data_IF_547961359923
#
_entry.id   IF_547961359923
#
_cell.length_a   1.000
_cell.length_b   1.000
_cell.length_c   1.000
_cell.angle_alpha   90.00
_cell.angle_beta   90.00
_cell.angle_gamma   90.00
#
_symmetry.space_group_name_H-M   'P 1'
#
loop_
_entity.id
_entity.type
_entity.pdbx_description
1 polymer ?
2 non-polymer ?
#
# COMPACT_ATOMS: atom_id res chain seq x y z
N UNK A 6 -36.35 -11.47 -7.75
CA UNK A 6 -35.10 -10.81 -7.38
C UNK A 6 -35.11 -10.44 -5.90
N UNK A 7 -34.16 -9.59 -5.49
CA UNK A 7 -34.02 -9.22 -4.09
C UNK A 7 -33.72 -7.72 -4.01
N UNK A 8 -33.61 -7.22 -2.77
CA UNK A 8 -33.35 -5.81 -2.52
C UNK A 8 -32.16 -5.68 -1.57
N UNK A 9 -31.30 -4.70 -1.84
CA UNK A 9 -30.06 -4.52 -1.08
C UNK A 9 -30.01 -3.16 -0.36
N UNK A 10 -31.16 -2.54 -0.13
CA UNK A 10 -31.20 -1.27 0.58
C UNK A 10 -31.92 -1.35 1.92
N UNK A 11 -32.59 -2.46 2.24
CA UNK A 11 -33.29 -2.60 3.50
C UNK A 11 -32.40 -3.31 4.50
N UNK A 12 -32.13 -2.70 5.67
CA UNK A 12 -31.30 -3.38 6.67
C UNK A 12 -31.93 -4.69 7.13
N UNK A 13 -31.10 -5.73 7.21
CA UNK A 13 -31.53 -7.05 7.62
C UNK A 13 -31.79 -7.07 9.12
N UNK A 14 -32.35 -8.16 9.64
CA UNK A 14 -32.49 -8.29 11.10
C UNK A 14 -31.15 -8.18 11.79
N UNK A 15 -31.07 -7.38 12.87
CA UNK A 15 -29.79 -7.24 13.58
C UNK A 15 -29.48 -8.46 14.43
N UNK A 16 -28.34 -8.42 15.12
CA UNK A 16 -27.95 -9.53 15.99
C UNK A 16 -27.01 -8.98 17.05
N UNK A 17 -27.51 -8.85 18.28
CA UNK A 17 -26.69 -8.33 19.38
C UNK A 17 -25.40 -9.13 19.55
N UNK A 18 -25.41 -10.39 19.13
CA UNK A 18 -24.19 -11.19 19.12
C UNK A 18 -23.13 -10.61 18.19
N UNK A 19 -23.53 -9.75 17.25
CA UNK A 19 -22.62 -9.21 16.25
C UNK A 19 -22.14 -7.80 16.55
N UNK A 20 -22.93 -6.99 17.28
CA UNK A 20 -22.44 -5.68 17.69
C UNK A 20 -21.24 -5.79 18.61
N UNK A 21 -21.12 -6.90 19.36
CA UNK A 21 -20.04 -7.05 20.32
C UNK A 21 -18.68 -7.10 19.63
N UNK A 22 -18.61 -7.75 18.48
CA UNK A 22 -17.34 -7.93 17.80
C UNK A 22 -16.90 -6.70 17.01
N UNK A 23 -17.83 -5.81 16.67
CA UNK A 23 -17.57 -4.73 15.73
C UNK A 23 -17.34 -3.38 16.41
N UNK A 24 -18.21 -3.00 17.36
CA UNK A 24 -18.20 -1.65 17.90
C UNK A 24 -17.83 -1.63 19.38
N UNK A 25 -16.74 -2.31 19.75
CA UNK A 25 -16.35 -2.36 21.15
C UNK A 25 -15.77 -1.02 21.61
N UNK A 26 -15.02 -0.34 20.75
CA UNK A 26 -14.40 0.92 21.10
C UNK A 26 -15.37 2.09 21.14
N UNK A 35 -6.18 11.42 16.79
CA UNK A 35 -7.14 12.26 16.07
C UNK A 35 -6.69 13.73 16.07
N UNK A 36 -6.71 14.34 14.89
CA UNK A 36 -6.28 15.73 14.72
C UNK A 36 -7.49 16.65 14.55
N UNK A 37 -7.33 17.70 13.73
CA UNK A 37 -8.43 18.64 13.51
C UNK A 37 -8.72 18.79 12.02
N UNK A 38 -8.19 19.85 11.40
CA UNK A 38 -8.42 20.11 9.99
C UNK A 38 -7.22 20.84 9.41
N UNK A 39 -6.95 20.58 8.14
CA UNK A 39 -5.73 21.05 7.48
C UNK A 39 -6.04 21.39 6.03
N UNK A 40 -5.20 22.22 5.39
CA UNK A 40 -5.57 22.77 4.08
C UNK A 40 -5.71 21.70 3.01
N UNK A 41 -6.55 22.01 2.02
CA UNK A 41 -6.83 21.13 0.88
C UNK A 41 -6.68 21.94 -0.40
N UNK A 42 -6.30 21.25 -1.49
CA UNK A 42 -6.15 21.85 -2.82
C UNK A 42 -6.76 20.89 -3.84
N UNK A 43 -8.09 20.92 -3.95
CA UNK A 43 -8.84 19.99 -4.81
C UNK A 43 -8.92 20.59 -6.21
N UNK A 44 -8.00 20.18 -7.08
CA UNK A 44 -7.94 20.66 -8.46
C UNK A 44 -8.57 19.62 -9.38
N UNK A 45 -9.65 19.99 -10.05
CA UNK A 45 -10.30 19.07 -10.97
C UNK A 45 -11.30 19.81 -11.85
N UNK A 46 -11.65 19.16 -12.95
CA UNK A 46 -12.60 19.73 -13.91
C UNK A 46 -14.02 19.49 -13.42
N UNK A 47 -14.71 20.58 -13.08
CA UNK A 47 -16.15 20.55 -12.80
C UNK A 47 -16.50 19.62 -11.65
N UNK A 48 -15.63 19.55 -10.67
CA UNK A 48 -15.90 18.66 -9.55
C UNK A 48 -16.92 19.29 -8.60
N UNK A 49 -17.68 18.48 -7.87
CA UNK A 49 -18.62 19.02 -6.89
C UNK A 49 -17.90 19.45 -5.63
N UNK A 50 -18.24 20.61 -5.06
CA UNK A 50 -17.64 21.02 -3.79
C UNK A 50 -17.97 20.02 -2.68
N UNK A 51 -17.21 20.11 -1.60
CA UNK A 51 -17.25 19.12 -0.55
C UNK A 51 -18.54 19.25 0.26
N UNK A 52 -18.61 18.52 1.38
CA UNK A 52 -19.73 18.55 2.31
C UNK A 52 -19.17 18.73 3.71
N UNK A 53 -20.05 19.09 4.64
CA UNK A 53 -19.66 19.34 6.03
C UNK A 53 -20.19 18.30 7.01
N UNK A 54 -21.30 17.63 6.69
CA UNK A 54 -21.88 16.64 7.57
C UNK A 54 -22.33 15.44 6.76
N UNK A 55 -22.39 14.27 7.42
CA UNK A 55 -22.84 13.06 6.75
C UNK A 55 -24.31 13.16 6.33
N UNK A 56 -25.10 13.98 7.03
CA UNK A 56 -26.51 14.14 6.70
C UNK A 56 -26.74 14.91 5.41
N UNK A 57 -25.70 15.57 4.88
CA UNK A 57 -25.87 16.37 3.67
C UNK A 57 -26.22 15.49 2.47
N UNK A 58 -25.36 14.52 2.17
CA UNK A 58 -25.59 13.60 1.06
C UNK A 58 -26.41 12.42 1.56
N UNK A 59 -27.45 12.07 0.83
CA UNK A 59 -28.33 10.96 1.18
C UNK A 59 -27.63 9.66 0.78
N UNK A 60 -26.87 9.08 1.71
CA UNK A 60 -26.09 7.89 1.41
C UNK A 60 -26.86 6.59 1.60
N UNK A 61 -27.82 6.56 2.53
CA UNK A 61 -28.63 5.37 2.73
C UNK A 61 -28.76 4.99 4.19
N UNK A 62 -29.87 4.32 4.50
CA UNK A 62 -30.15 3.96 5.89
C UNK A 62 -29.13 2.97 6.43
N UNK A 63 -28.74 1.97 5.63
CA UNK A 63 -27.79 0.98 6.09
C UNK A 63 -26.45 1.62 6.43
N UNK A 64 -26.10 2.71 5.73
CA UNK A 64 -24.86 3.41 6.04
C UNK A 64 -25.04 4.33 7.23
N UNK A 65 -26.13 5.12 7.23
CA UNK A 65 -26.36 6.07 8.31
C UNK A 65 -26.48 5.36 9.66
N UNK A 66 -27.24 4.25 9.69
CA UNK A 66 -27.35 3.49 10.91
C UNK A 66 -26.01 2.98 11.41
N UNK A 67 -25.18 2.48 10.49
CA UNK A 67 -23.87 1.96 10.88
C UNK A 67 -22.91 3.07 11.26
N UNK A 68 -23.11 4.29 10.73
CA UNK A 68 -22.25 5.41 11.10
C UNK A 68 -22.40 5.74 12.58
N UNK A 69 -23.64 5.70 13.09
CA UNK A 69 -23.87 5.99 14.49
C UNK A 69 -23.23 4.96 15.41
N UNK A 70 -23.21 3.69 14.99
CA UNK A 70 -22.77 2.62 15.88
C UNK A 70 -21.29 2.71 16.21
N UNK A 71 -20.47 3.25 15.30
CA UNK A 71 -19.06 3.42 15.57
C UNK A 71 -18.75 4.77 16.21
N UNK A 72 -19.78 5.53 16.55
CA UNK A 72 -19.64 6.87 17.11
C UNK A 72 -18.82 7.76 16.18
N UNK A 73 -19.32 7.90 14.94
CA UNK A 73 -18.74 8.82 13.96
C UNK A 73 -19.44 10.16 14.06
N UNK A 74 -18.66 11.23 14.17
CA UNK A 74 -19.21 12.55 14.39
C UNK A 74 -19.08 13.41 13.13
N UNK A 75 -17.89 13.95 12.90
CA UNK A 75 -17.65 14.79 11.75
C UNK A 75 -16.73 14.11 10.74
N UNK A 76 -16.97 14.29 9.45
CA UNK A 76 -16.07 13.69 8.45
C UNK A 76 -14.70 14.35 8.47
N UNK A 77 -13.66 13.51 8.36
CA UNK A 77 -12.29 13.99 8.39
C UNK A 77 -12.01 14.84 7.15
N UNK A 78 -10.87 15.59 7.12
CA UNK A 78 -10.55 16.40 5.94
C UNK A 78 -10.71 15.70 4.61
N UNK A 79 -10.03 14.56 4.43
CA UNK A 79 -10.14 13.86 3.15
C UNK A 79 -11.54 13.29 2.95
N UNK A 80 -12.22 12.92 4.05
CA UNK A 80 -13.58 12.42 3.93
C UNK A 80 -14.55 13.52 3.51
N UNK A 81 -14.24 14.78 3.86
CA UNK A 81 -15.10 15.88 3.45
C UNK A 81 -15.11 16.05 1.93
N UNK A 82 -13.94 15.96 1.31
CA UNK A 82 -13.84 16.19 -0.13
C UNK A 82 -14.05 14.91 -0.95
N UNK A 83 -13.48 13.79 -0.50
CA UNK A 83 -13.48 12.59 -1.33
C UNK A 83 -14.85 11.91 -1.38
N UNK A 84 -15.63 11.99 -0.30
CA UNK A 84 -16.91 11.29 -0.27
C UNK A 84 -17.90 11.81 -1.31
N UNK A 85 -18.15 13.12 -1.43
CA UNK A 85 -19.07 13.56 -2.51
C UNK A 85 -18.52 13.28 -3.89
N UNK A 86 -17.20 13.26 -4.05
CA UNK A 86 -16.60 13.01 -5.36
C UNK A 86 -16.92 11.60 -5.83
N UNK A 87 -16.78 10.62 -4.93
CA UNK A 87 -16.92 9.22 -5.32
C UNK A 87 -18.36 8.89 -5.67
N UNK A 88 -19.31 9.29 -4.81
CA UNK A 88 -20.71 8.97 -5.06
C UNK A 88 -21.25 9.65 -6.32
N UNK A 89 -20.55 10.66 -6.83
CA UNK A 89 -20.88 11.28 -8.11
C UNK A 89 -20.25 10.56 -9.29
N UNK A 90 -19.80 9.32 -9.10
CA UNK A 90 -19.29 8.47 -10.18
C UNK A 90 -18.12 9.14 -10.92
N UNK A 91 -17.24 9.79 -10.16
CA UNK A 91 -16.08 10.48 -10.70
C UNK A 91 -14.81 9.79 -10.23
N UNK A 92 -13.90 9.52 -11.17
CA UNK A 92 -12.59 8.99 -10.81
C UNK A 92 -11.86 9.99 -9.93
N UNK A 93 -11.10 9.48 -8.96
CA UNK A 93 -10.42 10.30 -7.97
C UNK A 93 -8.96 9.92 -7.87
N UNK A 94 -8.10 10.93 -7.70
CA UNK A 94 -6.67 10.74 -7.43
C UNK A 94 -6.36 11.58 -6.18
N UNK A 95 -6.42 10.93 -5.02
CA UNK A 95 -6.19 11.60 -3.75
C UNK A 95 -4.76 11.34 -3.30
N UNK A 96 -3.99 12.42 -3.11
CA UNK A 96 -2.63 12.33 -2.60
C UNK A 96 -2.59 13.05 -1.26
N UNK A 97 -2.54 12.28 -0.17
CA UNK A 97 -2.67 12.83 1.18
C UNK A 97 -1.95 11.91 2.14
N UNK A 98 -0.81 12.37 2.68
CA UNK A 98 -0.09 11.57 3.66
C UNK A 98 -0.56 11.84 5.08
N UNK A 99 -0.70 13.12 5.44
CA UNK A 99 -1.17 13.50 6.78
C UNK A 99 -2.69 13.64 6.81
N UNK A 100 -3.39 12.66 6.25
CA UNK A 100 -4.84 12.72 6.20
C UNK A 100 -5.50 11.57 6.94
N UNK A 101 -6.30 11.88 7.95
CA UNK A 101 -6.98 10.84 8.72
C UNK A 101 -8.24 10.40 7.99
N UNK A 102 -8.62 9.15 8.22
CA UNK A 102 -9.79 8.59 7.57
C UNK A 102 -9.62 8.34 6.09
N UNK A 103 -8.40 7.99 5.65
CA UNK A 103 -8.16 7.73 4.24
C UNK A 103 -8.91 6.49 3.76
N UNK A 104 -9.13 5.50 4.63
CA UNK A 104 -9.75 4.25 4.22
C UNK A 104 -11.26 4.38 4.18
N UNK A 105 -11.88 4.85 5.25
CA UNK A 105 -13.32 5.07 5.24
C UNK A 105 -13.74 6.14 4.25
N UNK A 106 -12.80 6.93 3.72
CA UNK A 106 -13.13 7.95 2.74
C UNK A 106 -13.74 7.34 1.49
N UNK A 107 -13.38 6.11 1.14
CA UNK A 107 -13.95 5.44 -0.02
C UNK A 107 -14.94 4.34 0.32
N UNK A 108 -14.87 3.75 1.53
CA UNK A 108 -15.77 2.64 1.85
C UNK A 108 -17.22 3.10 1.94
N UNK A 109 -17.46 4.22 2.64
CA UNK A 109 -18.84 4.70 2.79
C UNK A 109 -19.51 5.01 1.46
N UNK A 110 -18.91 5.79 0.55
CA UNK A 110 -19.63 6.06 -0.71
C UNK A 110 -19.75 4.84 -1.61
N UNK A 111 -18.72 4.00 -1.68
CA UNK A 111 -18.78 2.80 -2.51
C UNK A 111 -19.91 1.89 -2.05
N UNK A 112 -19.92 1.54 -0.76
CA UNK A 112 -20.97 0.65 -0.25
C UNK A 112 -22.33 1.30 -0.33
N UNK A 113 -22.40 2.64 -0.27
CA UNK A 113 -23.68 3.31 -0.42
C UNK A 113 -24.25 3.10 -1.81
N UNK A 114 -23.38 3.12 -2.83
CA UNK A 114 -23.84 2.87 -4.20
C UNK A 114 -24.26 1.42 -4.39
N UNK A 115 -23.53 0.49 -3.80
CA UNK A 115 -23.86 -0.92 -3.94
C UNK A 115 -25.19 -1.22 -3.28
N UNK A 116 -25.46 -0.61 -2.12
CA UNK A 116 -26.76 -0.78 -1.49
C UNK A 116 -27.87 -0.15 -2.33
N UNK A 117 -27.56 0.93 -3.04
CA UNK A 117 -28.57 1.61 -3.85
C UNK A 117 -28.77 0.90 -5.20
N UNK A 118 -27.74 0.92 -6.05
CA UNK A 118 -27.86 0.34 -7.37
C UNK A 118 -28.09 -1.17 -7.31
N UNK A 119 -27.58 -1.83 -6.28
CA UNK A 119 -27.69 -3.27 -6.18
C UNK A 119 -26.46 -3.95 -6.74
N UNK A 120 -26.46 -5.28 -6.76
CA UNK A 120 -25.32 -6.03 -7.29
C UNK A 120 -25.26 -6.09 -8.80
N UNK A 121 -26.25 -5.57 -9.51
CA UNK A 121 -26.29 -5.72 -10.96
C UNK A 121 -26.99 -7.01 -11.37
N UNK A 122 -27.54 -6.99 -12.57
CA UNK A 122 -28.28 -8.15 -13.06
C UNK A 122 -27.39 -9.36 -13.30
N UNK A 123 -26.08 -9.17 -13.39
CA UNK A 123 -25.19 -10.29 -13.68
C UNK A 123 -25.07 -11.23 -12.49
N UNK A 124 -25.05 -10.69 -11.27
CA UNK A 124 -24.90 -11.53 -10.09
C UNK A 124 -26.21 -12.18 -9.70
N UNK A 125 -27.30 -11.41 -9.68
CA UNK A 125 -28.60 -11.97 -9.32
C UNK A 125 -29.05 -13.06 -10.29
N UNK A 126 -28.58 -13.03 -11.53
CA UNK A 126 -28.83 -14.10 -12.49
C UNK A 126 -27.88 -15.28 -12.34
N UNK A 127 -27.33 -15.47 -11.14
CA UNK A 127 -26.41 -16.58 -10.89
C UNK A 127 -26.69 -17.18 -9.51
N UNK A 128 -26.33 -18.45 -9.36
CA UNK A 128 -26.50 -19.17 -8.09
C UNK A 128 -25.71 -20.47 -8.12
N UNK A 137 -16.06 -20.08 -8.20
CA UNK A 137 -15.41 -18.87 -8.68
C UNK A 137 -16.24 -17.64 -8.35
N UNK A 138 -15.70 -16.80 -7.47
CA UNK A 138 -16.43 -15.63 -6.97
C UNK A 138 -16.13 -14.40 -7.83
N UNK A 139 -17.17 -13.61 -8.07
CA UNK A 139 -17.04 -12.37 -8.82
C UNK A 139 -17.36 -11.20 -7.89
N UNK A 140 -16.35 -10.48 -7.39
CA UNK A 140 -16.62 -9.37 -6.48
C UNK A 140 -16.99 -8.10 -7.22
N UNK A 141 -17.85 -7.31 -6.57
CA UNK A 141 -18.27 -6.03 -7.13
C UNK A 141 -17.16 -4.99 -7.00
N UNK A 142 -16.58 -4.90 -5.81
CA UNK A 142 -15.53 -3.93 -5.52
C UNK A 142 -14.26 -4.65 -5.12
N UNK A 143 -13.12 -4.04 -5.48
CA UNK A 143 -11.80 -4.58 -5.18
C UNK A 143 -10.92 -3.48 -4.63
N UNK A 144 -10.31 -3.74 -3.48
CA UNK A 144 -9.39 -2.80 -2.85
C UNK A 144 -8.02 -3.47 -2.80
N UNK A 145 -7.03 -2.84 -3.42
CA UNK A 145 -5.67 -3.33 -3.39
C UNK A 145 -4.87 -2.60 -2.32
N UNK A 146 -4.06 -3.34 -1.58
CA UNK A 146 -3.28 -2.83 -0.46
C UNK A 146 -1.89 -3.44 -0.53
N UNK A 147 -0.89 -2.78 0.08
CA UNK A 147 0.48 -3.29 -0.01
C UNK A 147 0.82 -4.34 1.05
N UNK A 148 0.20 -4.24 2.23
CA UNK A 148 0.61 -5.00 3.38
C UNK A 148 -0.56 -5.78 3.96
N UNK A 149 -0.25 -6.91 4.59
CA UNK A 149 -1.25 -7.64 5.37
C UNK A 149 -1.82 -6.75 6.46
N UNK A 150 -0.98 -5.91 7.06
CA UNK A 150 -1.43 -4.98 8.09
C UNK A 150 -2.55 -4.08 7.57
N UNK A 151 -2.31 -3.40 6.45
CA UNK A 151 -3.29 -2.45 5.93
C UNK A 151 -4.50 -3.17 5.34
N UNK A 152 -4.30 -4.36 4.76
CA UNK A 152 -5.41 -5.10 4.18
C UNK A 152 -6.46 -5.43 5.22
N UNK A 153 -6.03 -5.89 6.41
CA UNK A 153 -6.99 -6.26 7.45
C UNK A 153 -7.65 -5.02 8.03
N UNK A 154 -6.94 -3.90 8.10
CA UNK A 154 -7.54 -2.67 8.61
C UNK A 154 -8.70 -2.23 7.73
N UNK A 155 -8.53 -2.30 6.41
CA UNK A 155 -9.62 -1.99 5.50
C UNK A 155 -10.73 -3.03 5.64
N UNK A 156 -10.35 -4.30 5.72
CA UNK A 156 -11.34 -5.37 5.81
C UNK A 156 -12.17 -5.26 7.08
N UNK A 157 -11.52 -4.99 8.21
CA UNK A 157 -12.26 -4.90 9.48
C UNK A 157 -13.18 -3.70 9.51
N UNK A 158 -12.82 -2.62 8.81
CA UNK A 158 -13.73 -1.49 8.71
C UNK A 158 -14.82 -1.75 7.67
N UNK A 159 -14.54 -2.61 6.68
CA UNK A 159 -15.58 -3.02 5.76
C UNK A 159 -16.66 -3.83 6.48
N UNK A 160 -16.24 -4.80 7.30
CA UNK A 160 -17.20 -5.54 8.13
C UNK A 160 -18.02 -4.60 8.99
N UNK A 161 -17.42 -3.51 9.47
CA UNK A 161 -18.12 -2.59 10.35
C UNK A 161 -19.27 -1.88 9.62
N UNK A 162 -19.11 -1.65 8.31
CA UNK A 162 -20.12 -0.93 7.54
C UNK A 162 -20.96 -1.84 6.64
N UNK A 163 -20.50 -3.06 6.37
CA UNK A 163 -21.33 -4.05 5.69
C UNK A 163 -22.24 -4.79 6.65
N UNK A 164 -22.16 -4.50 7.95
CA UNK A 164 -23.06 -5.10 8.93
C UNK A 164 -24.51 -4.75 8.59
N UNK A 165 -25.40 -5.69 8.85
CA UNK A 165 -26.85 -5.56 8.66
C UNK A 165 -27.22 -5.39 7.19
N UNK A 166 -26.29 -5.66 6.28
CA UNK A 166 -26.51 -5.58 4.83
C UNK A 166 -26.21 -6.93 4.21
N UNK A 167 -26.45 -7.02 2.90
CA UNK A 167 -26.26 -8.25 2.15
C UNK A 167 -24.91 -8.34 1.47
N UNK A 168 -23.97 -7.47 1.83
CA UNK A 168 -22.62 -7.48 1.27
C UNK A 168 -21.69 -8.16 2.27
N UNK A 169 -21.01 -9.21 1.82
CA UNK A 169 -20.06 -9.93 2.66
C UNK A 169 -18.65 -9.69 2.15
N UNK A 170 -17.77 -9.11 2.96
CA UNK A 170 -16.40 -8.84 2.49
C UNK A 170 -15.44 -9.97 2.83
N UNK A 171 -14.37 -10.03 2.04
CA UNK A 171 -13.31 -11.02 2.23
C UNK A 171 -11.96 -10.36 2.03
N UNK A 172 -10.96 -10.88 2.72
CA UNK A 172 -9.59 -10.37 2.63
C UNK A 172 -8.64 -11.53 2.36
N UNK A 173 -7.68 -11.31 1.46
CA UNK A 173 -6.61 -12.26 1.22
C UNK A 173 -5.29 -11.49 1.20
N UNK A 174 -4.21 -12.17 1.59
CA UNK A 174 -2.90 -11.55 1.64
C UNK A 174 -1.84 -12.65 1.53
N UNK A 175 -0.63 -12.23 1.17
CA UNK A 175 0.48 -13.15 1.08
C UNK A 175 1.02 -13.53 2.44
N UNK A 176 1.87 -14.55 2.45
CA UNK A 176 2.45 -15.04 3.68
C UNK A 176 1.42 -15.60 4.65
N UNK A 177 0.52 -16.43 4.15
CA UNK A 177 -0.51 -17.06 4.99
C UNK A 177 -1.05 -18.27 4.26
N UNK A 178 -1.91 -19.01 4.96
CA UNK A 178 -2.56 -20.17 4.37
C UNK A 178 -3.43 -19.74 3.20
N UNK A 179 -3.12 -20.25 2.00
CA UNK A 179 -3.94 -19.94 0.85
C UNK A 179 -5.21 -20.78 0.86
N UNK A 180 -5.17 -21.96 1.47
CA UNK A 180 -6.35 -22.81 1.51
C UNK A 180 -7.45 -22.26 2.39
N UNK A 181 -7.09 -21.60 3.50
CA UNK A 181 -8.11 -21.03 4.37
C UNK A 181 -8.76 -19.80 3.75
N UNK A 182 -8.01 -19.05 2.93
CA UNK A 182 -8.60 -17.92 2.22
C UNK A 182 -9.48 -18.38 1.08
N UNK A 183 -9.09 -19.48 0.41
CA UNK A 183 -9.95 -20.05 -0.63
C UNK A 183 -11.27 -20.53 -0.01
N UNK A 184 -11.19 -21.16 1.17
CA UNK A 184 -12.40 -21.54 1.88
C UNK A 184 -13.19 -20.31 2.32
N UNK A 185 -12.51 -19.19 2.56
CA UNK A 185 -13.20 -17.95 2.92
C UNK A 185 -13.90 -17.35 1.71
N UNK A 186 -13.25 -17.40 0.53
CA UNK A 186 -13.84 -16.83 -0.67
C UNK A 186 -15.10 -17.57 -1.08
N UNK A 187 -15.02 -18.91 -1.16
CA UNK A 187 -16.16 -19.72 -1.58
C UNK A 187 -17.40 -19.45 -0.75
N UNK A 188 -17.24 -18.94 0.47
CA UNK A 188 -18.39 -18.52 1.28
C UNK A 188 -19.07 -17.28 0.70
N UNK A 189 -18.53 -16.70 -0.37
CA UNK A 189 -19.16 -15.58 -1.05
C UNK A 189 -18.58 -14.24 -0.67
N UNK A 190 -18.01 -13.53 -1.64
CA UNK A 190 -17.45 -12.21 -1.41
C UNK A 190 -17.94 -11.25 -2.48
N UNK A 191 -18.35 -10.06 -2.05
CA UNK A 191 -18.70 -8.97 -2.96
C UNK A 191 -17.70 -7.81 -2.90
N UNK A 192 -17.09 -7.58 -1.75
CA UNK A 192 -16.06 -6.56 -1.59
C UNK A 192 -14.79 -7.29 -1.13
N UNK A 193 -13.81 -7.37 -2.02
CA UNK A 193 -12.58 -8.12 -1.76
C UNK A 193 -11.43 -7.15 -1.53
N UNK A 194 -10.70 -7.39 -0.44
CA UNK A 194 -9.45 -6.67 -0.14
C UNK A 194 -8.31 -7.65 -0.36
N UNK A 195 -7.28 -7.22 -1.08
CA UNK A 195 -6.23 -8.15 -1.46
C UNK A 195 -4.92 -7.42 -1.69
N UNK A 196 -3.81 -8.14 -1.45
CA UNK A 196 -2.50 -7.72 -1.92
C UNK A 196 -2.30 -8.24 -3.34
N UNK A 197 -1.56 -7.50 -4.18
CA UNK A 197 -1.52 -7.85 -5.61
C UNK A 197 -0.97 -9.24 -5.90
N UNK A 198 0.01 -9.71 -5.13
CA UNK A 198 0.56 -11.03 -5.39
C UNK A 198 -0.42 -12.15 -5.12
N UNK A 199 -1.20 -12.03 -4.04
CA UNK A 199 -2.14 -13.09 -3.68
C UNK A 199 -3.40 -13.03 -4.52
N UNK A 200 -3.79 -11.85 -5.01
CA UNK A 200 -4.95 -11.76 -5.89
C UNK A 200 -4.67 -12.44 -7.23
N UNK A 201 -3.49 -12.20 -7.81
CA UNK A 201 -3.10 -12.89 -9.03
C UNK A 201 -3.05 -14.39 -8.81
N UNK A 202 -2.59 -14.81 -7.62
CA UNK A 202 -2.55 -16.23 -7.31
C UNK A 202 -3.96 -16.82 -7.26
N UNK A 203 -4.92 -16.06 -6.71
CA UNK A 203 -6.31 -16.52 -6.68
C UNK A 203 -6.89 -16.63 -8.08
N UNK A 204 -6.52 -15.71 -8.98
CA UNK A 204 -7.10 -15.71 -10.32
C UNK A 204 -6.62 -16.90 -11.13
N UNK A 205 -5.36 -17.29 -10.98
CA UNK A 205 -4.86 -18.46 -11.70
C UNK A 205 -5.54 -19.73 -11.25
N UNK A 206 -5.98 -19.79 -9.99
CA UNK A 206 -6.70 -20.95 -9.49
C UNK A 206 -8.19 -20.92 -9.85
N UNK A 207 -8.62 -19.95 -10.65
CA UNK A 207 -10.03 -19.86 -10.99
C UNK A 207 -10.94 -19.60 -9.81
N UNK A 208 -10.44 -18.89 -8.80
CA UNK A 208 -11.23 -18.61 -7.61
C UNK A 208 -11.84 -17.21 -7.61
N UNK A 209 -11.31 -16.29 -8.42
CA UNK A 209 -11.76 -14.91 -8.45
C UNK A 209 -11.86 -14.46 -9.90
N UNK A 210 -12.96 -13.79 -10.23
CA UNK A 210 -13.13 -13.20 -11.55
C UNK A 210 -13.48 -11.73 -11.46
N UNK A 211 -12.77 -10.90 -12.21
CA UNK A 211 -12.94 -9.45 -12.17
C UNK A 211 -13.94 -8.94 -13.18
N UNK A 212 -14.79 -9.82 -13.72
CA UNK A 212 -15.66 -9.44 -14.84
C UNK A 212 -16.65 -8.34 -14.44
N UNK A 213 -17.22 -8.43 -13.24
CA UNK A 213 -18.23 -7.49 -12.79
C UNK A 213 -17.71 -6.56 -11.71
N UNK A 214 -16.39 -6.40 -11.62
CA UNK A 214 -15.79 -5.47 -10.67
C UNK A 214 -16.06 -4.04 -11.13
N UNK A 215 -16.92 -3.33 -10.40
CA UNK A 215 -17.28 -1.97 -10.78
C UNK A 215 -16.40 -0.92 -10.11
N UNK A 216 -16.00 -1.15 -8.87
CA UNK A 216 -15.26 -0.16 -8.09
C UNK A 216 -13.87 -0.70 -7.77
N UNK A 217 -12.85 0.04 -8.20
CA UNK A 217 -11.46 -0.31 -7.95
C UNK A 217 -10.81 0.75 -7.10
N UNK A 218 -10.08 0.34 -6.06
CA UNK A 218 -9.39 1.25 -5.15
C UNK A 218 -7.96 0.75 -4.98
N UNK A 219 -7.00 1.63 -5.24
CA UNK A 219 -5.59 1.33 -5.03
C UNK A 219 -5.13 2.16 -3.84
N UNK A 220 -5.07 1.51 -2.67
CA UNK A 220 -4.74 2.20 -1.43
C UNK A 220 -3.23 2.16 -1.20
N UNK A 221 -2.67 3.32 -0.84
CA UNK A 221 -1.23 3.49 -0.71
C UNK A 221 -0.50 2.95 -1.93
N UNK A 222 -0.83 3.54 -3.08
CA UNK A 222 -0.27 3.07 -4.35
C UNK A 222 1.23 3.26 -4.41
N UNK A 223 1.76 4.28 -3.72
CA UNK A 223 3.20 4.52 -3.75
C UNK A 223 3.97 3.38 -3.09
N UNK A 224 3.56 2.99 -1.88
CA UNK A 224 4.22 1.88 -1.21
C UNK A 224 3.98 0.56 -1.93
N UNK A 225 2.89 0.44 -2.69
CA UNK A 225 2.68 -0.75 -3.50
C UNK A 225 3.70 -0.83 -4.63
N UNK A 226 4.07 0.30 -5.20
CA UNK A 226 5.10 0.29 -6.24
C UNK A 226 6.49 0.07 -5.67
N UNK A 227 6.75 0.56 -4.44
CA UNK A 227 8.06 0.38 -3.82
C UNK A 227 8.34 -1.08 -3.51
N UNK A 228 7.30 -1.88 -3.29
CA UNK A 228 7.47 -3.30 -3.01
C UNK A 228 7.55 -4.15 -4.26
N UNK A 229 7.51 -3.54 -5.45
CA UNK A 229 7.62 -4.27 -6.69
C UNK A 229 6.34 -4.92 -7.17
N UNK A 230 5.18 -4.30 -6.89
CA UNK A 230 3.89 -4.89 -7.18
C UNK A 230 3.31 -4.47 -8.54
N UNK A 231 4.00 -3.60 -9.29
CA UNK A 231 3.41 -3.07 -10.52
C UNK A 231 3.04 -4.15 -11.54
N UNK A 232 3.91 -5.11 -11.88
CA UNK A 232 3.48 -6.13 -12.86
C UNK A 232 2.20 -6.85 -12.47
N UNK A 233 1.98 -7.07 -11.17
CA UNK A 233 0.73 -7.67 -10.74
C UNK A 233 -0.43 -6.71 -10.89
N UNK A 234 -0.25 -5.46 -10.43
CA UNK A 234 -1.35 -4.49 -10.48
C UNK A 234 -1.77 -4.21 -11.92
N UNK A 235 -0.83 -4.23 -12.86
CA UNK A 235 -1.18 -4.08 -14.25
C UNK A 235 -1.75 -5.36 -14.84
N UNK A 236 -1.28 -6.51 -14.36
CA UNK A 236 -1.89 -7.78 -14.74
C UNK A 236 -3.33 -7.86 -14.25
N UNK A 237 -3.61 -7.29 -13.07
CA UNK A 237 -4.96 -7.32 -12.52
C UNK A 237 -5.88 -6.35 -13.26
N UNK A 238 -5.40 -5.13 -13.48
CA UNK A 238 -6.27 -4.06 -13.98
C UNK A 238 -6.30 -4.02 -15.50
N UNK A 239 -5.16 -4.22 -16.16
CA UNK A 239 -5.03 -3.99 -17.59
C UNK A 239 -4.98 -5.27 -18.43
N UNK A 240 -4.88 -6.45 -17.82
CA UNK A 240 -4.61 -7.67 -18.58
C UNK A 240 -5.54 -8.79 -18.16
N UNK A 241 -6.80 -8.48 -17.91
CA UNK A 241 -7.76 -9.51 -17.56
C UNK A 241 -9.16 -8.98 -17.87
N UNK A 242 -10.17 -9.60 -17.26
CA UNK A 242 -11.56 -9.25 -17.49
C UNK A 242 -12.01 -8.03 -16.69
N UNK A 243 -11.07 -7.30 -16.10
CA UNK A 243 -11.41 -6.09 -15.37
C UNK A 243 -12.06 -5.09 -16.31
N UNK A 244 -13.26 -4.58 -15.98
CA UNK A 244 -13.92 -3.65 -16.90
C UNK A 244 -13.04 -2.46 -17.19
N UNK A 245 -13.18 -1.85 -18.37
CA UNK A 245 -12.22 -0.84 -18.82
C UNK A 245 -12.36 0.45 -18.04
N UNK A 246 -11.35 1.29 -18.19
CA UNK A 246 -11.39 2.64 -17.65
C UNK A 246 -12.58 3.40 -18.24
N UNK A 247 -13.35 4.03 -17.36
CA UNK A 247 -14.57 4.70 -17.79
C UNK A 247 -15.80 3.93 -17.38
N UNK A 248 -15.79 2.62 -17.63
CA UNK A 248 -16.86 1.75 -17.14
C UNK A 248 -16.75 1.60 -15.63
N UNK A 249 -15.57 1.22 -15.15
CA UNK A 249 -15.32 1.12 -13.72
C UNK A 249 -15.07 2.49 -13.12
N UNK A 250 -15.24 2.58 -11.81
CA UNK A 250 -14.92 3.77 -11.03
C UNK A 250 -13.67 3.48 -10.23
N UNK A 251 -12.62 4.27 -10.44
CA UNK A 251 -11.30 3.99 -9.90
C UNK A 251 -10.84 5.14 -9.00
N UNK A 252 -10.44 4.81 -7.78
CA UNK A 252 -9.83 5.77 -6.87
C UNK A 252 -8.41 5.33 -6.54
N UNK A 253 -7.55 6.31 -6.29
CA UNK A 253 -6.16 6.06 -5.93
C UNK A 253 -5.80 6.90 -4.70
N UNK A 254 -5.01 6.32 -3.81
CA UNK A 254 -4.52 7.01 -2.63
C UNK A 254 -3.04 6.74 -2.49
N UNK A 255 -2.27 7.79 -2.24
CA UNK A 255 -0.83 7.65 -2.07
C UNK A 255 -0.29 8.89 -1.37
N UNK A 256 0.87 8.73 -0.74
CA UNK A 256 1.53 9.84 -0.06
C UNK A 256 2.43 10.62 -1.02
N UNK A 257 3.23 9.92 -1.81
CA UNK A 257 4.16 10.54 -2.73
C UNK A 257 3.48 10.72 -4.10
N UNK A 258 4.25 11.17 -5.08
CA UNK A 258 3.72 11.39 -6.43
C UNK A 258 4.86 11.41 -7.46
N UNK A 259 5.59 10.30 -7.63
CA UNK A 259 6.69 10.32 -8.61
C UNK A 259 6.18 10.26 -10.04
N UNK A 260 7.11 10.08 -10.99
CA UNK A 260 6.69 9.84 -12.37
C UNK A 260 5.97 8.51 -12.52
N UNK A 261 6.28 7.55 -11.64
CA UNK A 261 5.62 6.25 -11.70
C UNK A 261 4.13 6.37 -11.40
N UNK A 262 3.75 7.25 -10.48
CA UNK A 262 2.36 7.33 -10.04
C UNK A 262 1.51 8.07 -11.06
N UNK A 263 1.99 9.21 -11.56
CA UNK A 263 1.18 10.00 -12.49
C UNK A 263 0.97 9.26 -13.80
N UNK A 264 1.96 8.50 -14.27
CA UNK A 264 1.76 7.64 -15.43
C UNK A 264 0.75 6.55 -15.14
N UNK A 265 0.83 5.95 -13.95
CA UNK A 265 -0.15 4.93 -13.56
C UNK A 265 -1.53 5.54 -13.38
N UNK A 266 -1.61 6.70 -12.74
CA UNK A 266 -2.88 7.40 -12.59
C UNK A 266 -3.44 7.87 -13.93
N UNK A 267 -2.59 8.01 -14.95
CA UNK A 267 -3.08 8.37 -16.27
C UNK A 267 -3.73 7.18 -16.96
N UNK A 268 -3.14 5.99 -16.82
CA UNK A 268 -3.68 4.80 -17.47
C UNK A 268 -4.91 4.26 -16.75
N UNK A 269 -4.98 4.42 -15.42
CA UNK A 269 -6.01 3.78 -14.62
C UNK A 269 -7.22 4.67 -14.37
N UNK A 270 -7.11 5.98 -14.62
CA UNK A 270 -8.18 6.92 -14.29
C UNK A 270 -8.64 7.64 -15.55
N UNK A 271 -9.94 7.95 -15.58
CA UNK A 271 -10.57 8.64 -16.70
C UNK A 271 -11.10 9.98 -16.22
N UNK A 272 -10.51 11.07 -16.72
CA UNK A 272 -10.91 12.44 -16.39
C UNK A 272 -11.16 12.56 -14.90
N UNK A 273 -10.09 12.44 -14.11
CA UNK A 273 -10.18 12.35 -12.66
C UNK A 273 -10.01 13.73 -12.02
N UNK A 274 -10.20 13.76 -10.71
CA UNK A 274 -9.92 14.93 -9.90
C UNK A 274 -8.75 14.62 -8.99
N UNK A 275 -7.87 15.60 -8.81
CA UNK A 275 -6.71 15.47 -7.95
C UNK A 275 -7.01 16.11 -6.59
N UNK A 276 -6.82 15.33 -5.53
CA UNK A 276 -6.94 15.82 -4.16
C UNK A 276 -5.56 15.94 -3.54
N UNK A 277 -5.41 16.92 -2.64
CA UNK A 277 -4.14 17.17 -2.00
C UNK A 277 -4.38 17.64 -0.57
N UNK A 278 -3.62 17.08 0.36
CA UNK A 278 -3.64 17.50 1.75
C UNK A 278 -2.28 18.12 2.05
N UNK A 279 -2.25 19.44 2.16
CA UNK A 279 -1.05 20.21 2.44
C UNK A 279 0.17 19.75 1.67
N UNK A 280 1.18 19.27 2.40
CA UNK A 280 2.44 18.84 1.83
C UNK A 280 2.22 17.66 0.88
N UNK A 281 2.26 17.92 -0.41
CA UNK A 281 2.03 16.89 -1.43
C UNK A 281 3.17 16.98 -2.44
N UNK A 282 3.97 15.92 -2.51
CA UNK A 282 5.08 15.86 -3.44
C UNK A 282 5.71 14.48 -3.41
N UNK A 283 6.53 14.23 -4.43
CA UNK A 283 7.20 12.94 -4.53
C UNK A 283 8.24 12.79 -3.41
N UNK A 284 8.81 11.58 -3.32
CA UNK A 284 9.80 11.25 -2.31
C UNK A 284 9.23 11.46 -0.90
N UNK A 285 8.66 10.41 -0.32
CA UNK A 285 8.02 10.55 0.98
C UNK A 285 8.99 11.10 2.01
N UNK A 286 8.45 11.91 2.93
CA UNK A 286 9.25 12.41 4.03
C UNK A 286 9.33 11.35 5.11
N UNK A 287 9.62 11.75 6.34
CA UNK A 287 9.86 10.82 7.44
C UNK A 287 10.99 9.85 7.13
N UNK A 288 11.83 10.18 6.14
CA UNK A 288 12.91 9.33 5.67
C UNK A 288 14.14 10.22 5.48
N UNK A 289 15.11 10.11 6.39
CA UNK A 289 16.36 10.85 6.27
C UNK A 289 17.33 10.05 5.42
N UNK A 290 17.90 10.70 4.41
CA UNK A 290 18.78 10.04 3.46
C UNK A 290 20.21 10.54 3.62
N UNK A 291 21.14 9.61 3.79
CA UNK A 291 22.56 9.91 3.88
C UNK A 291 23.29 9.14 2.80
N UNK A 292 24.18 9.83 2.09
CA UNK A 292 25.00 9.23 1.04
C UNK A 292 26.45 9.45 1.41
N UNK A 293 27.23 8.36 1.42
CA UNK A 293 28.64 8.42 1.79
C UNK A 293 29.45 7.69 0.74
N UNK A 294 30.67 8.15 0.51
CA UNK A 294 31.58 7.51 -0.43
C UNK A 294 32.27 6.34 0.28
N UNK A 295 32.09 5.13 -0.27
CA UNK A 295 32.72 3.94 0.28
C UNK A 295 33.23 3.11 -0.89
N UNK A 296 34.54 2.90 -0.94
CA UNK A 296 35.09 1.97 -1.92
C UNK A 296 34.63 0.55 -1.60
N UNK A 297 34.67 -0.31 -2.62
CA UNK A 297 34.18 -1.68 -2.46
C UNK A 297 34.94 -2.41 -1.35
N UNK A 298 36.24 -2.14 -1.21
CA UNK A 298 37.03 -2.81 -0.19
C UNK A 298 36.58 -2.44 1.21
N UNK A 299 36.11 -1.22 1.42
CA UNK A 299 35.77 -0.71 2.74
C UNK A 299 34.29 -0.82 3.08
N UNK A 300 33.47 -1.32 2.15
CA UNK A 300 32.03 -1.43 2.43
C UNK A 300 31.77 -2.32 3.64
N UNK A 301 32.52 -3.42 3.77
CA UNK A 301 32.35 -4.29 4.92
C UNK A 301 32.65 -3.57 6.22
N UNK A 302 33.79 -2.87 6.28
CA UNK A 302 34.14 -2.11 7.47
C UNK A 302 33.11 -1.05 7.78
N UNK A 303 32.75 -0.23 6.78
CA UNK A 303 31.78 0.83 6.98
C UNK A 303 30.45 0.27 7.49
N UNK A 304 30.00 -0.85 6.92
CA UNK A 304 28.75 -1.46 7.37
C UNK A 304 28.86 -1.93 8.81
N UNK A 305 30.01 -2.49 9.19
CA UNK A 305 30.19 -2.91 10.58
C UNK A 305 30.06 -1.74 11.54
N UNK A 306 30.74 -0.63 11.25
CA UNK A 306 30.61 0.56 12.08
C UNK A 306 29.18 1.08 12.08
N UNK A 307 28.51 1.01 10.92
CA UNK A 307 27.13 1.45 10.84
C UNK A 307 26.22 0.57 11.69
N UNK A 308 26.56 -0.70 11.87
CA UNK A 308 25.77 -1.60 12.70
C UNK A 308 26.11 -1.47 14.18
N UNK A 309 27.38 -1.19 14.50
CA UNK A 309 27.77 -0.99 15.89
C UNK A 309 27.13 0.26 16.49
N UNK A 310 26.72 1.21 15.67
CA UNK A 310 26.03 2.41 16.12
C UNK A 310 24.52 2.26 16.11
N UNK A 311 24.01 1.10 15.70
CA UNK A 311 22.57 0.90 15.56
C UNK A 311 21.91 0.83 16.94
N UNK A 312 20.63 1.19 16.99
CA UNK A 312 19.84 1.03 18.19
C UNK A 312 19.80 -0.41 18.65
N UNK A 313 19.20 -0.59 19.83
CA UNK A 313 19.20 -1.90 20.47
C UNK A 313 18.46 -2.94 19.63
N UNK A 314 17.25 -2.60 19.16
CA UNK A 314 16.42 -3.54 18.42
C UNK A 314 15.91 -2.94 17.12
N UNK A 315 16.62 -1.96 16.58
CA UNK A 315 16.19 -1.32 15.34
C UNK A 315 16.33 -2.28 14.16
N UNK A 316 15.22 -2.54 13.48
CA UNK A 316 15.25 -3.44 12.34
C UNK A 316 16.00 -2.80 11.18
N UNK A 317 16.83 -3.60 10.52
CA UNK A 317 17.71 -3.11 9.46
C UNK A 317 17.61 -4.00 8.25
N UNK A 318 17.53 -3.39 7.07
CA UNK A 318 17.44 -4.08 5.79
C UNK A 318 18.58 -3.63 4.90
N UNK A 319 19.35 -4.59 4.38
CA UNK A 319 20.60 -4.31 3.69
C UNK A 319 20.46 -4.83 2.26
N UNK A 320 20.28 -3.91 1.30
CA UNK A 320 20.15 -4.30 -0.09
C UNK A 320 21.51 -4.49 -0.75
N UNK A 321 21.65 -5.57 -1.52
CA UNK A 321 22.79 -5.80 -2.38
C UNK A 321 22.27 -6.12 -3.79
N UNK A 322 23.19 -6.17 -4.74
CA UNK A 322 22.81 -6.23 -6.15
C UNK A 322 22.89 -7.63 -6.75
N UNK A 323 23.55 -8.58 -6.11
CA UNK A 323 23.68 -9.93 -6.65
C UNK A 323 23.31 -10.97 -5.60
N UNK A 324 23.11 -12.20 -6.06
CA UNK A 324 22.81 -13.31 -5.15
C UNK A 324 24.06 -13.77 -4.42
N UNK A 325 25.19 -13.85 -5.12
CA UNK A 325 26.44 -14.24 -4.48
C UNK A 325 26.87 -13.22 -3.44
N UNK A 326 26.65 -11.94 -3.71
CA UNK A 326 26.97 -10.92 -2.73
C UNK A 326 26.14 -11.05 -1.46
N UNK A 327 24.85 -11.35 -1.62
CA UNK A 327 23.97 -11.47 -0.46
C UNK A 327 24.36 -12.65 0.42
N UNK A 328 24.79 -13.75 -0.20
CA UNK A 328 25.23 -14.90 0.59
C UNK A 328 26.55 -14.63 1.28
N UNK A 329 27.50 -14.03 0.55
CA UNK A 329 28.81 -13.73 1.13
C UNK A 329 28.70 -12.68 2.22
N UNK A 330 27.78 -11.72 2.08
CA UNK A 330 27.63 -10.68 3.09
C UNK A 330 26.94 -11.21 4.33
N UNK A 331 25.92 -12.05 4.17
CA UNK A 331 25.26 -12.65 5.33
C UNK A 331 26.24 -13.53 6.12
N UNK A 332 27.10 -14.26 5.40
CA UNK A 332 28.12 -15.05 6.06
C UNK A 332 29.08 -14.17 6.86
N UNK A 333 29.40 -12.99 6.33
CA UNK A 333 30.26 -12.05 7.02
C UNK A 333 29.65 -11.63 8.35
N UNK A 334 28.39 -11.20 8.33
CA UNK A 334 27.75 -10.67 9.53
C UNK A 334 27.50 -11.76 10.57
N UNK A 335 27.31 -13.00 10.13
CA UNK A 335 27.09 -14.09 11.09
C UNK A 335 28.39 -14.46 11.79
N UNK A 336 29.51 -14.44 11.07
CA UNK A 336 30.82 -14.72 11.66
C UNK A 336 31.30 -13.58 12.56
N UNK A 337 30.58 -12.46 12.60
CA UNK A 337 30.92 -11.35 13.50
C UNK A 337 30.03 -11.33 14.74
N UNK A 338 29.06 -12.23 14.84
CA UNK A 338 28.18 -12.30 15.98
C UNK A 338 26.84 -11.62 15.81
N UNK A 339 26.65 -10.89 14.72
CA UNK A 339 25.38 -10.21 14.49
C UNK A 339 24.29 -11.21 14.14
N UNK A 340 23.12 -11.03 14.74
CA UNK A 340 21.96 -11.87 14.47
C UNK A 340 21.34 -11.42 13.16
N UNK A 341 21.56 -12.18 12.09
CA UNK A 341 21.09 -11.80 10.77
C UNK A 341 20.64 -13.04 10.00
N UNK A 342 19.62 -12.84 9.17
CA UNK A 342 19.17 -13.85 8.22
C UNK A 342 19.35 -13.28 6.81
N UNK A 343 18.86 -14.01 5.80
CA UNK A 343 19.03 -13.58 4.42
C UNK A 343 17.90 -14.10 3.56
N UNK A 344 17.69 -13.42 2.43
CA UNK A 344 16.74 -13.80 1.41
C UNK A 344 17.36 -13.46 0.06
N UNK A 345 17.69 -14.48 -0.74
CA UNK A 345 18.31 -14.21 -2.03
C UNK A 345 18.00 -15.27 -3.08
N UNK A 346 16.88 -15.97 -2.98
CA UNK A 346 16.46 -16.91 -4.01
C UNK A 346 17.12 -18.27 -3.94
N UNK A 347 18.42 -18.29 -3.63
CA UNK A 347 19.17 -19.53 -3.58
C UNK A 347 18.97 -20.24 -2.24
N UNK A 348 17.73 -20.39 -1.80
CA UNK A 348 17.48 -21.03 -0.51
C UNK A 348 16.05 -21.55 -0.38
N UNK A 349 15.29 -21.54 -1.47
CA UNK A 349 13.94 -22.11 -1.53
C UNK A 349 12.97 -21.35 -0.63
N UNK A 350 11.66 -21.55 -0.88
CA UNK A 350 10.63 -20.83 -0.13
C UNK A 350 10.55 -21.25 1.32
N UNK A 351 11.15 -22.38 1.70
CA UNK A 351 11.10 -22.81 3.10
C UNK A 351 11.97 -21.92 3.97
N UNK A 352 13.13 -21.50 3.46
CA UNK A 352 14.02 -20.64 4.24
C UNK A 352 13.67 -19.17 4.09
N UNK A 353 13.09 -18.77 2.96
CA UNK A 353 12.80 -17.36 2.74
C UNK A 353 11.61 -16.89 3.58
N UNK A 354 10.51 -17.64 3.53
CA UNK A 354 9.35 -17.28 4.36
C UNK A 354 9.67 -17.44 5.84
N UNK A 355 10.61 -18.31 6.19
CA UNK A 355 11.07 -18.41 7.57
C UNK A 355 11.85 -17.17 7.97
N UNK A 356 12.64 -16.61 7.05
CA UNK A 356 13.43 -15.42 7.35
C UNK A 356 12.55 -14.24 7.70
N UNK A 357 11.37 -14.11 7.07
CA UNK A 357 10.44 -13.04 7.41
C UNK A 357 10.03 -13.12 8.88
N UNK A 358 9.48 -14.27 9.29
CA UNK A 358 9.03 -14.41 10.67
C UNK A 358 10.19 -14.23 11.65
N UNK A 359 11.39 -14.72 11.29
CA UNK A 359 12.55 -14.51 12.13
C UNK A 359 12.94 -13.04 12.20
N UNK A 360 12.74 -12.30 11.10
CA UNK A 360 13.03 -10.88 11.07
C UNK A 360 11.88 -10.02 11.58
N UNK A 361 10.64 -10.46 11.37
CA UNK A 361 9.47 -9.71 11.81
C UNK A 361 9.41 -9.54 13.32
N UNK A 362 10.21 -10.29 14.08
CA UNK A 362 10.15 -10.23 15.54
C UNK A 362 11.53 -10.63 16.09
N UNK A 363 12.37 -9.63 16.33
CA UNK A 363 13.66 -9.85 16.97
C UNK A 363 14.48 -10.91 16.26
N UNK A 364 14.96 -11.88 17.04
CA UNK A 364 15.71 -13.04 16.52
C UNK A 364 16.85 -12.60 15.61
N UNK A 365 16.53 -12.32 14.35
CA UNK A 365 17.49 -11.81 13.36
C UNK A 365 17.02 -10.44 12.91
N UNK A 366 17.40 -9.38 13.62
CA UNK A 366 16.97 -8.03 13.24
C UNK A 366 17.74 -7.42 12.08
N UNK A 367 18.58 -8.18 11.39
CA UNK A 367 19.32 -7.71 10.22
C UNK A 367 18.94 -8.63 9.06
N UNK A 368 18.28 -8.08 8.05
CA UNK A 368 17.84 -8.84 6.89
C UNK A 368 18.66 -8.38 5.69
N UNK A 369 19.60 -9.22 5.26
CA UNK A 369 20.29 -9.00 3.99
C UNK A 369 19.44 -9.56 2.87
N UNK A 370 19.36 -8.84 1.76
CA UNK A 370 18.46 -9.22 0.69
C UNK A 370 18.91 -8.56 -0.61
N UNK A 371 18.32 -9.02 -1.71
CA UNK A 371 18.45 -8.37 -3.02
C UNK A 371 17.15 -7.66 -3.35
N UNK A 372 17.22 -6.79 -4.36
CA UNK A 372 16.03 -6.04 -4.75
C UNK A 372 14.95 -6.94 -5.30
N UNK A 373 15.34 -7.99 -6.03
CA UNK A 373 14.36 -8.90 -6.62
C UNK A 373 13.76 -9.82 -5.57
N UNK A 374 14.59 -10.39 -4.70
CA UNK A 374 14.09 -11.34 -3.71
C UNK A 374 13.19 -10.70 -2.66
N UNK A 375 13.16 -9.37 -2.59
CA UNK A 375 12.28 -8.67 -1.67
C UNK A 375 10.99 -8.20 -2.33
N UNK A 376 10.83 -8.43 -3.63
CA UNK A 376 9.64 -7.99 -4.34
C UNK A 376 8.40 -8.67 -3.78
N UNK A 377 7.44 -7.85 -3.34
CA UNK A 377 6.18 -8.35 -2.86
C UNK A 377 6.19 -8.99 -1.49
N UNK A 378 7.33 -9.01 -0.81
CA UNK A 378 7.41 -9.53 0.55
C UNK A 378 7.11 -8.39 1.50
N UNK A 379 6.12 -8.59 2.38
CA UNK A 379 5.76 -7.58 3.37
C UNK A 379 6.85 -7.49 4.43
N UNK A 380 7.86 -6.67 4.20
CA UNK A 380 8.87 -6.43 5.22
C UNK A 380 8.24 -5.68 6.38
N UNK A 381 8.61 -6.05 7.59
CA UNK A 381 7.92 -5.58 8.80
C UNK A 381 8.25 -4.13 9.13
N UNK A 382 8.21 -3.24 8.13
CA UNK A 382 8.47 -1.82 8.31
C UNK A 382 9.81 -1.59 9.02
N UNK A 383 10.90 -1.60 8.26
CA UNK A 383 12.22 -1.45 8.85
C UNK A 383 12.42 -0.03 9.35
N UNK A 384 13.42 0.13 10.22
CA UNK A 384 13.81 1.43 10.74
C UNK A 384 14.98 2.04 9.99
N UNK A 385 15.85 1.21 9.41
CA UNK A 385 17.06 1.68 8.75
C UNK A 385 17.29 0.84 7.50
N UNK A 386 17.32 1.48 6.33
CA UNK A 386 17.63 0.83 5.08
C UNK A 386 19.05 1.20 4.69
N UNK A 387 19.85 0.19 4.33
CA UNK A 387 21.24 0.37 3.95
C UNK A 387 21.41 -0.17 2.55
N UNK A 388 21.71 0.72 1.60
CA UNK A 388 22.04 0.30 0.23
C UNK A 388 23.52 -0.02 0.17
N UNK A 389 23.86 -1.22 0.65
CA UNK A 389 25.22 -1.72 0.55
C UNK A 389 25.73 -1.59 -0.89
N UNK A 390 24.88 -1.91 -1.86
CA UNK A 390 25.15 -1.66 -3.26
C UNK A 390 24.05 -0.77 -3.84
N UNK A 391 24.43 0.06 -4.79
CA UNK A 391 23.41 0.92 -5.38
C UNK A 391 22.92 0.35 -6.70
N UNK A 392 21.67 0.65 -7.08
CA UNK A 392 21.19 0.26 -8.41
C UNK A 392 21.76 1.15 -9.50
N UNK A 393 21.20 1.05 -10.70
CA UNK A 393 21.62 1.87 -11.83
C UNK A 393 20.54 2.87 -12.25
N UNK A 394 19.39 2.88 -11.59
CA UNK A 394 18.30 3.78 -11.91
C UNK A 394 17.79 4.45 -10.65
N UNK A 395 17.52 5.76 -10.74
CA UNK A 395 17.04 6.50 -9.59
C UNK A 395 15.63 6.08 -9.19
N UNK A 396 14.90 5.41 -10.08
CA UNK A 396 13.55 4.96 -9.74
C UNK A 396 13.60 3.73 -8.84
N UNK A 397 14.57 2.84 -9.07
CA UNK A 397 14.76 1.71 -8.18
C UNK A 397 15.21 2.18 -6.80
N UNK A 398 16.03 3.23 -6.75
CA UNK A 398 16.46 3.78 -5.47
C UNK A 398 15.29 4.29 -4.65
N UNK A 399 14.31 4.91 -5.30
CA UNK A 399 13.09 5.33 -4.60
C UNK A 399 12.35 4.13 -4.03
N UNK A 400 12.29 3.04 -4.80
CA UNK A 400 11.64 1.82 -4.32
C UNK A 400 12.33 1.29 -3.07
N UNK A 401 13.66 1.19 -3.11
CA UNK A 401 14.39 0.56 -2.01
C UNK A 401 14.25 1.37 -0.73
N UNK A 402 14.52 2.68 -0.79
CA UNK A 402 14.41 3.51 0.40
C UNK A 402 12.96 3.74 0.82
N UNK A 403 12.00 3.32 0.00
CA UNK A 403 10.60 3.38 0.40
C UNK A 403 10.17 2.31 1.37
N UNK A 404 11.05 1.33 1.62
CA UNK A 404 10.74 0.26 2.56
C UNK A 404 10.75 0.73 4.01
N UNK A 405 11.22 1.94 4.28
CA UNK A 405 11.27 2.49 5.63
C UNK A 405 10.33 3.68 5.75
N UNK A 406 10.16 4.14 6.99
CA UNK A 406 9.30 5.27 7.26
C UNK A 406 7.82 4.95 7.17
N UNK A 407 7.00 5.65 7.94
CA UNK A 407 5.56 5.46 7.92
C UNK A 407 4.91 6.85 7.96
N UNK A 408 3.62 6.87 8.28
CA UNK A 408 2.85 8.11 8.35
C UNK A 408 3.20 8.85 9.63
N UNK A 409 4.02 8.24 10.47
CA UNK A 409 4.31 8.81 11.77
C UNK A 409 5.77 9.14 12.03
N UNK A 410 6.52 8.14 12.49
CA UNK A 410 7.89 8.36 12.93
C UNK A 410 8.84 8.49 11.73
N UNK A 411 10.09 8.84 12.03
CA UNK A 411 11.10 9.13 11.04
C UNK A 411 12.01 7.91 10.82
N UNK A 412 12.32 7.65 9.55
CA UNK A 412 13.20 6.57 9.17
C UNK A 412 14.54 7.06 8.62
N UNK A 413 15.39 6.10 8.31
CA UNK A 413 16.75 6.39 7.89
C UNK A 413 17.14 5.51 6.70
N UNK A 414 17.79 6.10 5.70
CA UNK A 414 18.21 5.38 4.50
C UNK A 414 19.64 5.78 4.15
N UNK A 415 20.61 4.98 4.59
CA UNK A 415 22.01 5.19 4.25
C UNK A 415 22.36 4.45 2.97
N UNK A 416 23.21 5.05 2.15
CA UNK A 416 23.55 4.49 0.85
C UNK A 416 25.06 4.60 0.61
N UNK A 417 25.68 3.48 0.26
CA UNK A 417 27.11 3.45 -0.03
C UNK A 417 27.31 3.78 -1.52
N UNK A 418 28.11 4.81 -1.78
CA UNK A 418 28.35 5.35 -3.11
C UNK A 418 29.83 5.22 -3.46
N UNK A 419 30.12 4.87 -4.71
CA UNK A 419 31.50 4.95 -5.19
C UNK A 419 31.48 5.10 -6.71
N UNK A 420 32.62 4.81 -7.35
CA UNK A 420 32.79 5.08 -8.78
C UNK A 420 31.91 4.22 -9.67
N UNK A 421 31.25 3.20 -9.13
CA UNK A 421 30.33 2.41 -9.92
C UNK A 421 28.97 3.07 -10.08
N UNK A 422 28.78 4.28 -9.54
CA UNK A 422 27.46 4.90 -9.49
C UNK A 422 27.45 6.30 -10.09
N UNK A 423 28.38 6.61 -10.99
CA UNK A 423 28.31 7.89 -11.72
C UNK A 423 27.01 8.00 -12.50
N UNK A 424 26.45 6.87 -12.94
CA UNK A 424 25.25 6.91 -13.78
C UNK A 424 24.11 7.64 -13.09
N UNK A 425 23.93 7.43 -11.78
CA UNK A 425 22.82 8.02 -11.05
C UNK A 425 23.23 9.26 -10.26
N UNK A 426 24.40 9.82 -10.55
CA UNK A 426 24.86 11.00 -9.80
C UNK A 426 23.88 12.15 -9.93
N UNK A 427 23.58 12.56 -11.17
CA UNK A 427 22.73 13.72 -11.38
C UNK A 427 21.33 13.49 -10.83
N UNK A 428 20.76 12.31 -11.07
CA UNK A 428 19.40 12.06 -10.62
C UNK A 428 19.33 11.99 -9.10
N UNK A 429 20.31 11.32 -8.47
CA UNK A 429 20.35 11.29 -7.01
C UNK A 429 20.48 12.68 -6.43
N UNK A 430 21.30 13.53 -7.05
CA UNK A 430 21.50 14.89 -6.57
C UNK A 430 20.19 15.67 -6.58
N UNK A 431 19.54 15.75 -7.73
CA UNK A 431 18.29 16.50 -7.82
C UNK A 431 17.21 15.89 -6.92
N UNK A 432 17.23 14.56 -6.76
CA UNK A 432 16.28 13.92 -5.87
C UNK A 432 16.48 14.38 -4.43
N UNK A 433 17.74 14.49 -3.99
CA UNK A 433 18.03 14.94 -2.64
C UNK A 433 17.58 16.38 -2.42
N UNK A 434 17.83 17.26 -3.39
CA UNK A 434 17.44 18.65 -3.25
C UNK A 434 15.92 18.79 -3.18
N UNK A 435 15.21 18.01 -3.99
CA UNK A 435 13.74 18.05 -3.94
C UNK A 435 13.23 17.57 -2.59
N UNK A 436 13.89 16.57 -2.01
CA UNK A 436 13.50 16.01 -0.73
C UNK A 436 13.96 16.86 0.45
N UNK A 437 14.65 17.97 0.20
CA UNK A 437 15.17 18.86 1.25
C UNK A 437 16.06 18.09 2.23
N UNK A 438 16.96 17.29 1.67
CA UNK A 438 17.93 16.50 2.42
C UNK A 438 19.33 17.07 2.24
N UNK A 439 20.22 16.69 3.15
CA UNK A 439 21.60 17.15 3.06
C UNK A 439 22.30 16.51 1.87
N UNK A 440 23.05 17.30 1.14
CA UNK A 440 23.69 16.89 -0.12
C UNK A 440 25.20 16.85 0.12
N UNK A 441 25.86 15.72 -0.10
CA UNK A 441 27.33 15.69 -0.03
C UNK A 441 27.95 16.69 -1.00
N UNK A 442 28.89 17.49 -0.50
CA UNK A 442 29.48 18.56 -1.29
C UNK A 442 30.24 18.02 -2.49
N UNK A 443 30.82 16.83 -2.36
CA UNK A 443 31.52 16.24 -3.50
C UNK A 443 30.56 15.76 -4.58
N UNK A 444 29.32 15.45 -4.21
CA UNK A 444 28.34 14.99 -5.20
C UNK A 444 28.01 16.09 -6.20
N UNK A 445 27.91 17.33 -5.72
CA UNK A 445 27.70 18.45 -6.64
C UNK A 445 28.86 18.58 -7.62
N UNK A 446 30.08 18.37 -7.15
CA UNK A 446 31.29 18.44 -7.96
C UNK A 446 31.47 17.21 -8.86
N UNK A 447 30.41 16.44 -9.10
CA UNK A 447 30.47 15.28 -9.98
C UNK A 447 29.40 15.34 -11.08
N UNK A 448 28.89 16.54 -11.36
CA UNK A 448 27.85 16.70 -12.37
C UNK A 448 27.87 18.11 -12.96
#
# INVERSE_FOLDING_TARGET
>A
GSFTDEDDWSKPLPPSERLEQELFSGGNTGINFEKYDDIPVEATGNNCPPHIESFSDVEMGEIIMGNIELTRYTRPTPVQKHAIPIIKEKRDLMACAQTGCGKTAAFLLPILSQIYSDGPGEALRAMKENGRYGRRKQYPISLVLAPTRELAVQIYEEARKFSYRSRVRPCVVYGGADIGQQIRDLERGCHLLVATPGRLVDMMERGKIGLDFCKYLVLDEADRMLDMGFEPQIRRIVEQDTMPPKGVRHTMMFSATFPKEIQMLARDFLDEYIFLAVGRVGSTSENITQKVVWVEESDKRSFLLDLLNATGKDSLTLVFVETKKGADSLEDFLYHEGYACTSIHGDRSQRDREEALHQFRSGKSPILVATAVAARGLDISNVKHVINFDLPSDIEEYVHRIGRTGRVGNLGLATSFFNERNINITKDLLDLLVEAKQEVPSWLENMAYEHHYKGSSRGRSKSSRFSGGFGARDYRQSSG
#
